data_IF_563377379608
#
_entry.id   IF_563377379608
#
_cell.length_a   1.000
_cell.length_b   1.000
_cell.length_c   1.000
_cell.angle_alpha   90.00
_cell.angle_beta   90.00
_cell.angle_gamma   90.00
#
_symmetry.space_group_name_H-M   'P 1'
#
loop_
_entity.id
_entity.type
_entity.pdbx_description
1 polymer ?
#
# COMPACT_ATOMS: atom_id res chain seq x y z
N UNK A 1 -15.44 12.97 -10.42
CA UNK A 1 -16.48 11.94 -10.00
C UNK A 1 -15.84 10.88 -10.14
N UNK A 2 -15.96 10.16 -8.78
CA UNK A 2 -15.69 9.06 -9.01
C UNK A 2 -16.58 8.18 -9.26
N UNK A 3 -16.03 6.87 -10.17
CA UNK A 3 -17.01 5.76 -10.28
C UNK A 3 -16.61 4.93 -9.48
N UNK A 4 -17.44 3.86 -9.14
CA UNK A 4 -17.69 2.40 -7.93
C UNK A 4 -18.05 1.33 -8.97
N UNK A 5 -16.62 0.16 -9.01
CA UNK A 5 -17.46 -1.10 -9.80
C UNK A 5 -17.50 -2.18 -8.58
N UNK A 6 -18.15 -2.84 -9.31
CA UNK A 6 -17.88 -4.27 -8.39
C UNK A 6 -17.29 -5.07 -9.45
N UNK A 7 -16.63 -5.99 -9.49
CA UNK A 7 -15.68 -6.63 -9.95
C UNK A 7 -15.49 -8.19 -9.71
N UNK A 8 -16.06 -9.06 -10.23
CA UNK A 8 -15.72 -10.65 -10.07
C UNK A 8 -14.50 -11.43 -10.37
N UNK A 9 -13.53 -11.52 -9.53
CA UNK A 9 -12.35 -12.07 -9.65
C UNK A 9 -12.17 -13.79 -9.27
N UNK A 10 -13.06 -14.51 -8.38
CA UNK A 10 -13.57 -15.48 -8.23
C UNK A 10 -14.97 -16.11 -7.90
N UNK A 11 -15.67 -17.33 -8.33
CA UNK A 11 -16.41 -17.81 -7.92
C UNK A 11 -16.74 -16.85 -6.58
N UNK A 12 -18.17 -16.51 -6.70
CA UNK A 12 -19.08 -15.42 -5.32
C UNK A 12 -18.37 -14.57 -4.90
N UNK A 13 -16.36 -14.04 -4.91
CA UNK A 13 -16.26 -12.84 -5.21
C UNK A 13 -15.70 -12.07 -5.66
N UNK A 14 -16.47 -11.05 -5.50
CA UNK A 14 -16.61 -9.21 -5.77
C UNK A 14 -15.75 -8.13 -5.21
N UNK A 15 -14.62 -8.14 -5.92
CA UNK A 15 -14.11 -7.26 -5.26
C UNK A 15 -14.37 -5.70 -5.34
N UNK A 16 -14.76 -4.62 -4.29
CA UNK A 16 -15.17 -3.29 -4.52
C UNK A 16 -14.35 -2.65 -5.35
N UNK A 17 -14.58 -1.59 -6.35
CA UNK A 17 -13.39 -1.11 -6.68
C UNK A 17 -13.73 0.87 -7.10
N UNK A 18 -13.09 1.77 -6.42
CA UNK A 18 -13.40 2.64 -6.86
C UNK A 18 -12.21 4.00 -8.07
N UNK A 19 -12.63 4.11 -8.85
CA UNK A 19 -12.45 4.48 -10.11
C UNK A 19 -12.18 6.25 -9.95
N UNK A 20 -10.66 6.97 -10.28
CA UNK A 20 -10.09 8.15 -9.97
C UNK A 20 -9.58 8.68 -11.63
N UNK A 21 -9.92 9.75 -11.98
CA UNK A 21 -9.34 9.87 -13.13
C UNK A 21 -9.58 9.31 -14.78
N UNK A 22 -9.46 9.44 -15.72
CA UNK A 22 -9.34 8.62 -17.10
C UNK A 22 -7.76 8.61 -17.94
N UNK A 23 -7.69 8.03 -18.68
CA UNK A 23 -6.61 7.66 -20.13
C UNK A 23 -6.01 6.37 -19.28
N UNK A 24 -4.40 5.77 -20.04
CA UNK A 24 -4.08 5.13 -20.07
C UNK A 24 -2.57 5.09 -19.28
N UNK A 25 -2.67 5.73 -18.28
CA UNK A 25 -1.43 5.75 -17.30
C UNK A 25 -2.30 5.02 -16.54
N UNK A 26 -2.07 4.02 -15.75
CA UNK A 26 -2.61 3.62 -14.96
C UNK A 26 -2.06 3.17 -13.64
N UNK A 27 -2.62 3.14 -13.01
CA UNK A 27 -2.10 3.43 -11.08
C UNK A 27 -3.43 2.28 -10.72
N UNK A 28 -2.47 1.20 -9.87
CA UNK A 28 -3.72 0.22 -9.30
C UNK A 28 -2.92 0.39 -7.90
N UNK A 29 -3.79 0.42 -6.95
CA UNK A 29 -3.76 0.26 -5.68
C UNK A 29 -4.90 -0.66 -4.34
N UNK A 30 -4.48 -1.43 -3.45
CA UNK A 30 -5.31 -2.40 -2.95
C UNK A 30 -4.93 -2.32 -1.22
N UNK A 31 -5.99 -2.11 -0.84
CA UNK A 31 -6.08 -2.04 0.74
C UNK A 31 -7.33 -2.21 1.61
N UNK A 32 -7.28 -2.98 2.81
CA UNK A 32 -8.86 -2.83 3.43
C UNK A 32 -9.16 -1.80 4.16
N UNK A 33 -9.09 -0.68 3.00
CA UNK A 33 -9.29 0.56 3.29
C UNK A 33 -9.25 2.08 3.22
N UNK A 34 -9.67 2.34 2.46
CA UNK A 34 -8.72 4.06 2.26
C UNK A 34 -9.36 5.25 2.95
N UNK A 35 -8.93 5.92 2.99
CA UNK A 35 -9.20 7.31 3.52
C UNK A 35 -9.92 8.07 2.69
N UNK A 36 -10.87 8.78 2.88
CA UNK A 36 -11.95 9.53 2.09
C UNK A 36 -10.44 10.41 0.63
N UNK A 37 -9.65 10.77 1.22
CA UNK A 37 -8.61 12.18 0.79
C UNK A 37 -7.30 10.87 1.34
N UNK A 38 -6.39 11.05 0.10
CA UNK A 38 -4.94 10.36 0.62
C UNK A 38 -4.05 10.24 -1.03
N UNK A 39 -2.77 10.35 -1.24
CA UNK A 39 -2.21 10.34 -2.16
C UNK A 39 -2.40 9.90 -3.13
N UNK A 40 -3.37 8.27 -2.76
CA UNK A 40 -3.73 7.47 -3.75
C UNK A 40 -4.30 8.03 -5.05
N UNK A 41 -5.75 8.86 -4.43
CA UNK A 41 -6.76 9.17 -4.97
C UNK A 41 -6.11 10.60 -5.76
N UNK A 42 -5.29 11.45 -5.07
CA UNK A 42 -4.57 12.62 -5.72
C UNK A 42 -4.28 12.61 -6.99
N UNK A 43 -3.31 11.43 -7.31
CA UNK A 43 -2.72 11.33 -8.56
C UNK A 43 -3.72 10.97 -10.21
N UNK A 44 -5.28 10.98 -9.28
CA UNK A 44 -5.78 11.17 -10.65
C UNK A 44 -5.62 12.52 -10.93
N UNK A 45 -5.73 13.52 -10.32
CA UNK A 45 -5.32 15.33 -10.43
C UNK A 45 -4.61 15.43 -10.81
N UNK A 46 -3.24 14.08 -11.55
CA UNK A 46 -1.89 14.30 -11.83
C UNK A 46 -1.95 13.70 -13.53
N UNK A 47 -3.27 13.49 -13.85
CA UNK A 47 -3.36 12.96 -15.01
C UNK A 47 -3.09 11.57 -15.21
N UNK A 48 -3.66 10.81 -13.88
CA UNK A 48 -3.21 9.17 -14.01
C UNK A 48 -4.68 8.91 -13.87
N UNK A 49 -4.52 7.78 -14.68
CA UNK A 49 -6.09 6.49 -14.09
C UNK A 49 -5.90 5.74 -13.04
N UNK A 50 -6.62 6.02 -11.84
CA UNK A 50 -6.49 5.29 -10.55
C UNK A 50 -7.63 4.39 -10.19
N UNK A 51 -7.38 3.26 -9.79
CA UNK A 51 -8.36 2.10 -9.36
C UNK A 51 -7.74 1.86 -7.64
N UNK A 52 -8.57 2.16 -6.92
CA UNK A 52 -8.53 2.01 -5.56
C UNK A 52 -9.06 0.32 -5.42
N UNK A 53 -8.91 -0.74 -4.92
CA UNK A 53 -9.08 -1.76 -4.59
C UNK A 53 -9.39 -2.41 -3.08
N UNK A 54 -10.56 -2.90 -2.58
CA UNK A 54 -11.08 -3.02 -1.45
C UNK A 54 -10.82 -4.45 -1.68
N UNK A 55 -9.64 -5.16 -0.48
CA UNK A 55 -9.41 -6.09 -0.43
C UNK A 55 -10.65 -7.05 -0.08
N UNK A 56 -10.81 -8.40 -0.67
CA UNK A 56 -11.82 -9.57 -0.23
C UNK A 56 -11.69 -10.15 1.30
N UNK A 57 -12.66 -10.34 1.83
CA UNK A 57 -13.03 -10.07 3.36
C UNK A 57 -13.57 -9.26 3.63
N UNK A 58 -13.12 -8.23 3.13
CA UNK A 58 -13.36 -6.69 3.74
C UNK A 58 -14.48 -5.79 3.53
N UNK A 59 -15.41 -5.11 3.97
CA UNK A 59 -16.59 -4.17 3.49
C UNK A 59 -15.80 -3.07 2.69
N UNK A 60 -16.85 -2.74 1.50
CA UNK A 60 -17.88 -3.51 0.71
C UNK A 60 -17.51 -4.44 -0.34
N UNK A 61 -16.03 -5.07 -0.54
CA UNK A 61 -15.96 -6.29 -1.21
C UNK A 61 -16.34 -7.47 -0.45
N UNK A 62 -16.70 -8.33 -1.33
CA UNK A 62 -17.29 -9.78 -0.42
C UNK A 62 -16.53 -10.28 0.42
N UNK A 63 -17.33 -10.65 1.51
CA UNK A 63 -16.94 -11.26 2.88
C UNK A 63 -16.02 -12.72 2.31
N UNK A 64 -15.86 -13.47 3.21
CA UNK A 64 -14.70 -14.62 3.00
C UNK A 64 -15.12 -15.61 4.84
N UNK A 65 -15.26 -16.57 4.24
CA UNK A 65 -14.99 -17.69 5.70
C UNK A 65 -13.75 -18.59 5.51
N UNK A 66 -12.72 -18.21 3.96
CA UNK A 66 -11.71 -19.36 4.23
C UNK A 66 -10.58 -18.62 4.66
N UNK A 67 -9.75 -19.06 5.69
CA UNK A 67 -8.30 -18.90 5.80
C UNK A 67 -7.23 -18.83 4.86
N UNK A 68 -6.61 -18.20 4.18
CA UNK A 68 -5.46 -18.27 3.87
C UNK A 68 -4.05 -18.44 4.25
N UNK A 69 -3.99 -18.21 5.50
CA UNK A 69 -2.78 -18.51 6.27
C UNK A 69 -2.06 -17.65 5.37
N UNK A 70 -0.50 -18.44 5.51
CA UNK A 70 0.99 -17.32 4.53
C UNK A 70 0.45 -16.92 3.46
N UNK A 71 -0.24 -17.47 3.38
CA UNK A 71 -0.76 -16.97 1.14
C UNK A 71 -1.59 -15.63 0.92
N UNK A 72 -2.23 -15.70 2.20
CA UNK A 72 -2.89 -13.98 2.33
C UNK A 72 -2.45 -12.81 1.32
N UNK A 73 -1.42 -12.51 1.63
CA UNK A 73 -0.42 -11.57 0.37
C UNK A 73 -0.53 -12.14 -0.96
N UNK A 74 -0.13 -13.19 -1.21
CA UNK A 74 -0.42 -14.09 -2.72
C UNK A 74 -1.75 -14.36 -3.03
N UNK A 75 -2.66 -14.17 -2.35
CA UNK A 75 -3.93 -14.34 -2.96
C UNK A 75 -4.32 -12.95 -2.89
N UNK A 76 -3.83 -11.53 -2.54
CA UNK A 76 -4.32 -10.01 -2.57
C UNK A 76 -3.54 -9.36 -3.71
N UNK A 77 -2.20 -10.62 -3.84
CA UNK A 77 -1.63 -9.62 -5.36
C UNK A 77 -2.26 -10.28 -6.65
N UNK A 78 -2.83 -11.61 -6.60
CA UNK A 78 -3.59 -12.09 -7.45
C UNK A 78 -4.49 -11.74 -7.99
N UNK A 79 -5.47 -10.93 -7.01
CA UNK A 79 -6.71 -10.27 -7.16
C UNK A 79 -6.52 -8.91 -8.14
N UNK A 80 -5.25 -8.38 -7.41
CA UNK A 80 -4.97 -6.76 -8.37
C UNK A 80 -4.78 -7.23 -9.57
N UNK A 81 -4.26 -9.02 -10.10
CA UNK A 81 -4.23 -8.97 -11.56
C UNK A 81 -5.19 -9.22 -11.82
N UNK A 82 -6.12 -9.94 -11.68
CA UNK A 82 -7.77 -10.13 -11.77
C UNK A 82 -8.71 -9.02 -12.13
N UNK A 83 -8.03 -8.19 -11.10
CA UNK A 83 -9.02 -6.91 -11.63
C UNK A 83 -8.39 -6.04 -12.64
N UNK A 84 -7.35 -6.12 -13.03
CA UNK A 84 -6.56 -5.82 -14.05
C UNK A 84 -6.88 -6.33 -15.28
N UNK A 85 -7.14 -7.18 -15.34
CA UNK A 85 -7.47 -8.89 -16.76
C UNK A 85 -8.81 -7.69 -16.82
N UNK A 86 -9.80 -7.81 -16.15
CA UNK A 86 -11.38 -7.14 -15.71
C UNK A 86 -11.07 -6.00 -16.55
N UNK A 87 -10.45 -5.14 -16.39
CA UNK A 87 -10.61 -4.17 -16.55
C UNK A 87 -9.47 -3.87 -18.22
N UNK A 88 -9.17 -4.48 -18.93
CA UNK A 88 -8.37 -4.56 -19.70
C UNK A 88 -6.99 -4.18 -19.79
N UNK A 89 -6.37 -4.26 -18.46
CA UNK A 89 -5.23 -3.46 -17.82
C UNK A 89 -4.02 -4.08 -17.95
N UNK A 90 -2.84 -4.06 -19.09
CA UNK A 90 -1.95 -5.10 -19.51
C UNK A 90 -1.18 -4.63 -18.26
N UNK A 91 -0.51 -3.47 -18.37
CA UNK A 91 0.65 -3.05 -17.59
C UNK A 91 0.28 -1.91 -16.66
N UNK A 92 0.42 -1.76 -15.64
CA UNK A 92 0.60 -0.51 -14.41
C UNK A 92 1.68 -0.10 -13.44
N UNK A 93 1.28 0.86 -12.83
CA UNK A 93 1.94 1.64 -11.84
C UNK A 93 1.29 0.85 -10.54
N UNK A 94 2.28 -0.34 -9.52
CA UNK A 94 1.22 0.06 -8.57
C UNK A 94 1.61 0.45 -7.29
N UNK A 95 0.74 1.09 -6.36
CA UNK A 95 0.65 2.08 -5.43
C UNK A 95 0.54 1.61 -3.90
N UNK A 96 1.02 1.24 -2.89
CA UNK A 96 0.58 0.65 -1.52
C UNK A 96 0.62 1.47 -0.62
N UNK A 97 0.22 1.75 0.63
CA UNK A 97 0.79 1.98 1.56
C UNK A 97 0.32 1.13 3.12
N UNK A 98 1.39 1.00 3.49
CA UNK A 98 1.85 -0.02 4.52
C UNK A 98 1.16 -1.21 3.90
N UNK A 99 0.61 -1.93 4.69
CA UNK A 99 -0.52 -3.15 4.58
C UNK A 99 -0.43 -3.46 2.98
N UNK A 100 -0.88 -2.41 2.09
CA UNK A 100 -1.41 -2.65 0.76
C UNK A 100 0.04 -2.47 0.27
N UNK A 101 1.03 -1.77 0.57
CA UNK A 101 2.51 -1.81 0.04
C UNK A 101 3.04 -3.26 0.07
N UNK A 102 2.56 -3.79 1.39
CA UNK A 102 2.45 -5.50 1.58
C UNK A 102 2.14 -6.15 0.44
N UNK A 103 1.03 -6.21 -0.55
CA UNK A 103 0.26 -6.50 -1.30
C UNK A 103 1.54 -6.05 -3.16
N UNK A 104 1.90 -4.76 -3.12
CA UNK A 104 2.66 -4.74 -3.99
C UNK A 104 4.21 -5.33 -3.94
N UNK A 105 4.49 -6.01 -2.93
CA UNK A 105 6.19 -6.95 -2.45
C UNK A 105 5.44 -8.12 -3.24
N UNK A 106 4.18 -8.29 -3.25
CA UNK A 106 4.15 -9.93 -3.45
C UNK A 106 4.04 -9.58 -5.17
N UNK A 107 3.28 -8.80 -5.56
CA UNK A 107 3.16 -8.77 -6.94
C UNK A 107 4.22 -8.42 -8.10
N UNK A 108 5.13 -7.37 -7.26
CA UNK A 108 6.37 -7.52 -7.91
C UNK A 108 7.26 -8.46 -7.83
N UNK A 109 7.05 -9.58 -6.82
CA UNK A 109 7.94 -10.92 -7.45
C UNK A 109 6.97 -12.03 -7.74
N UNK A 110 6.11 -12.51 -7.88
CA UNK A 110 4.95 -13.15 -8.53
C UNK A 110 4.61 -12.65 -10.14
N UNK A 111 4.22 -11.22 -10.33
CA UNK A 111 3.93 -11.05 -10.70
C UNK A 111 4.64 -9.69 -11.97
N UNK A 112 6.20 -9.84 -11.82
CA UNK A 112 6.65 -8.55 -12.82
C UNK A 112 6.99 -8.08 -13.83
N UNK A 113 6.18 -8.67 -14.36
CA UNK A 113 5.83 -8.29 -16.32
C UNK A 113 4.65 -7.26 -16.04
N UNK A 114 4.05 -7.38 -15.27
CA UNK A 114 2.94 -6.30 -14.80
C UNK A 114 2.84 -5.20 -14.46
N UNK A 115 4.02 -5.18 -13.92
CA UNK A 115 4.15 -3.90 -12.51
C UNK A 115 5.22 -3.27 -13.18
N UNK A 116 4.90 -2.14 -14.05
CA UNK A 116 5.98 -1.40 -14.31
C UNK A 116 7.21 -0.49 -13.50
N UNK A 117 6.34 -0.08 -12.70
CA UNK A 117 6.92 0.60 -11.15
C UNK A 117 5.99 0.11 -9.98
N UNK A 118 6.80 0.25 -8.96
CA UNK A 118 6.33 0.24 -7.52
C UNK A 118 6.63 1.35 -6.57
N UNK A 119 5.44 1.97 -6.12
CA UNK A 119 5.41 2.83 -4.72
C UNK A 119 5.18 2.57 -3.99
N UNK A 120 6.27 2.49 -2.58
CA UNK A 120 5.57 1.72 -1.57
C UNK A 120 5.80 3.29 -0.41
N UNK A 121 4.69 3.22 -0.01
CA UNK A 121 4.28 4.18 0.84
C UNK A 121 4.55 3.46 2.41
N UNK A 122 5.01 4.14 3.30
CA UNK A 122 5.56 3.59 4.69
C UNK A 122 5.38 1.80 4.66
N UNK A 123 6.24 1.22 3.55
CA UNK A 123 5.46 -0.17 3.73
C UNK A 123 5.85 -0.67 4.52
N UNK A 124 4.99 -2.04 4.69
CA UNK A 124 4.67 -2.66 6.23
C UNK A 124 5.76 -3.79 6.11
N UNK A 125 5.86 -3.78 7.42
CA UNK A 125 6.89 -4.01 8.34
C UNK A 125 6.84 -6.30 7.64
N UNK A 126 8.11 -6.76 7.20
CA UNK A 126 8.30 -8.13 6.55
C UNK A 126 9.27 -8.44 7.54
N UNK A 127 9.76 -7.70 8.95
CA UNK A 127 10.52 -8.20 9.83
C UNK A 127 9.94 -9.32 10.97
N UNK A 128 10.73 -10.49 10.58
CA UNK A 128 10.44 -11.33 11.38
C UNK A 128 10.63 -11.56 13.06
N UNK A 129 11.60 -10.57 13.26
CA UNK A 129 11.37 -10.34 14.66
C UNK A 129 9.85 -9.66 15.28
N UNK A 130 9.05 -8.66 15.01
CA UNK A 130 7.95 -8.44 14.91
C UNK A 130 6.94 -9.49 14.70
N UNK A 131 7.14 -10.67 14.50
CA UNK A 131 6.17 -11.66 14.54
C UNK A 131 5.50 -12.01 13.57
N UNK A 132 4.10 -12.69 13.16
CA UNK A 132 3.11 -13.09 12.52
C UNK A 132 1.88 -12.38 11.82
N UNK A 133 1.49 -11.98 13.14
CA UNK A 133 0.18 -11.40 13.14
C UNK A 133 0.42 -10.12 12.84
N UNK A 134 -0.63 -9.35 12.27
CA UNK A 134 -1.08 -7.93 11.14
C UNK A 134 -1.33 -7.46 12.82
N UNK A 135 -0.62 -6.07 12.03
CA UNK A 135 -0.86 -5.02 13.65
C UNK A 135 -2.44 -4.49 13.86
N UNK A 136 -3.11 -5.09 13.15
CA UNK A 136 -4.31 -5.08 12.65
C UNK A 136 -5.06 -5.72 13.54
N UNK A 137 -4.79 -6.59 13.72
CA UNK A 137 -5.11 -8.07 14.39
C UNK A 137 -4.78 -7.90 15.89
N UNK A 138 -3.45 -7.27 16.14
CA UNK A 138 -2.76 -7.35 17.10
C UNK A 138 -3.60 -6.53 17.95
N UNK A 139 -4.37 -4.82 17.79
CA UNK A 139 -4.76 -4.07 17.77
C UNK A 139 -6.16 -4.49 18.27
N UNK A 140 -6.68 -5.14 17.16
CA UNK A 140 -8.29 -5.88 17.67
C UNK A 140 -8.55 -6.84 18.52
N UNK A 141 -7.51 -7.60 19.08
CA UNK A 141 -7.19 -8.72 19.76
C UNK A 141 -7.01 -8.10 21.22
N UNK A 142 -7.15 -7.19 21.21
CA UNK A 142 -6.08 -6.22 22.56
C UNK A 142 -4.84 -6.53 23.10
N UNK A 143 -3.95 -6.93 22.00
CA UNK A 143 -2.37 -7.08 22.29
C UNK A 143 -1.48 -6.23 22.56
N UNK A 144 -2.16 -4.97 21.62
CA UNK A 144 -1.96 -3.41 21.39
C UNK A 144 -2.84 -2.79 22.02
N UNK A 145 -2.44 -2.35 23.59
CA UNK A 145 -3.40 -1.41 24.15
C UNK A 145 -3.63 -0.02 23.64
N UNK A 146 -2.63 0.58 23.92
CA UNK A 146 -2.27 1.77 23.17
C UNK A 146 -1.38 1.77 22.01
N UNK A 147 -1.50 1.98 21.03
CA UNK A 147 -1.27 2.43 19.45
C UNK A 147 0.14 3.54 19.89
N UNK A 148 1.82 3.17 19.08
CA UNK A 148 2.34 3.96 19.15
C UNK A 148 1.39 5.66 18.32
N UNK A 149 2.15 6.75 18.89
CA UNK A 149 1.84 7.85 17.78
C UNK A 149 2.27 7.45 16.71
N UNK A 150 1.11 7.50 15.87
CA UNK A 150 1.69 7.22 14.16
C UNK A 150 1.56 8.40 14.12
N UNK A 151 1.67 9.66 14.24
CA UNK A 151 2.29 11.35 14.04
C UNK A 151 2.88 11.84 14.90
N UNK A 152 4.04 12.74 14.31
CA UNK A 152 4.55 13.76 15.32
C UNK A 152 3.34 14.89 15.61
N UNK A 153 3.94 15.34 16.88
CA UNK A 153 3.54 16.68 17.15
C UNK A 153 3.68 17.67 15.88
N UNK A 154 2.63 18.30 15.64
CA UNK A 154 1.97 19.31 14.42
C UNK A 154 3.29 20.35 14.33
N UNK A 155 3.35 20.83 13.74
CA UNK A 155 4.83 22.17 13.42
C UNK A 155 4.11 22.97 13.19
N UNK A 156 3.01 23.18 13.62
CA UNK A 156 1.91 24.28 13.18
C UNK A 156 1.19 24.74 11.25
N UNK A 157 1.75 23.71 10.70
CA UNK A 157 1.13 23.52 9.44
C UNK A 157 -0.72 23.88 9.68
N UNK A 158 -1.61 24.44 9.09
CA UNK A 158 -2.39 24.45 9.24
C UNK A 158 -3.27 23.26 8.28
N UNK A 159 -2.58 23.43 7.35
CA UNK A 159 -3.40 22.52 5.98
C UNK A 159 -2.86 20.69 6.92
N UNK A 160 -1.77 20.70 7.10
CA UNK A 160 -1.13 19.37 7.50
C UNK A 160 -2.45 18.64 8.60
N UNK A 161 -2.94 20.22 9.68
CA UNK A 161 -3.66 19.46 10.81
C UNK A 161 -5.38 19.56 9.85
N UNK A 162 -5.20 20.80 9.27
CA UNK A 162 -7.25 19.97 8.45
C UNK A 162 -7.03 18.45 8.03
N UNK A 163 -5.69 17.95 7.72
CA UNK A 163 -5.64 16.74 6.81
C UNK A 163 -5.97 15.39 8.32
N UNK A 164 -5.25 15.84 9.22
CA UNK A 164 -5.45 15.18 10.44
C UNK A 164 -7.16 15.30 10.79
N UNK A 165 -7.21 16.40 10.59
CA UNK A 165 -8.78 16.52 11.76
C UNK A 165 -9.86 15.48 10.58
N UNK A 166 -9.71 15.52 9.14
CA UNK A 166 -10.46 14.83 8.18
C UNK A 166 -10.53 12.98 8.35
N UNK A 167 -8.98 13.03 8.52
CA UNK A 167 -8.54 11.39 9.01
C UNK A 167 -9.64 11.05 10.38
N UNK A 168 -9.24 11.67 11.51
CA UNK A 168 -9.89 11.37 12.59
C UNK A 168 -11.92 11.58 12.50
N UNK A 169 -12.00 12.45 11.66
CA UNK A 169 -13.43 12.38 11.54
C UNK A 169 -14.29 11.18 10.71
N UNK A 170 -13.02 10.55 9.96
CA UNK A 170 -13.37 9.59 8.75
C UNK A 170 -13.19 8.48 9.92
N UNK A 171 -12.07 8.30 10.83
CA UNK A 171 -12.34 7.39 11.63
C UNK A 171 -13.08 7.21 12.63
N UNK A 172 -13.83 8.11 12.74
CA UNK A 172 -14.88 8.14 14.30
C UNK A 172 -16.36 7.44 13.84
N UNK A 173 -16.26 7.85 13.12
CA UNK A 173 -17.52 7.40 11.55
C UNK A 173 -17.61 5.91 10.95
N UNK A 174 -16.51 5.37 11.42
CA UNK A 174 -16.59 4.09 10.86
C UNK A 174 -17.01 3.20 11.85
N UNK A 175 -18.26 2.29 10.91
CA UNK A 175 -18.57 1.45 11.64
C UNK A 175 -17.67 0.06 12.48
N UNK A 176 -18.10 -0.03 13.43
CA UNK A 176 -17.58 -1.14 13.86
C UNK A 176 -17.45 -2.39 13.14
N UNK A 177 -16.54 -3.04 12.59
CA UNK A 177 -16.08 -4.45 11.39
C UNK A 177 -17.14 -5.05 11.95
N UNK A 178 -17.36 -5.89 10.85
CA UNK A 178 -18.39 -7.02 11.10
C UNK A 178 -17.48 -7.98 11.61
N UNK A 179 -18.17 -8.75 12.57
CA UNK A 179 -17.53 -9.98 12.90
C UNK A 179 -16.60 -11.21 11.86
N UNK A 180 -17.24 -11.18 10.84
CA UNK A 180 -16.07 -11.86 9.62
C UNK A 180 -14.62 -10.97 9.45
N UNK A 181 -15.03 -9.88 9.30
CA UNK A 181 -13.89 -8.96 8.93
C UNK A 181 -12.40 -9.29 10.48
N UNK A 182 -13.24 -8.86 11.64
CA UNK A 182 -12.58 -9.42 12.66
C UNK A 182 -12.01 -10.83 13.18
N UNK A 183 -12.17 -12.21 12.20
CA UNK A 183 -12.18 -13.09 12.61
C UNK A 183 -10.46 -13.10 10.82
N UNK A 184 -10.13 -12.20 10.14
CA UNK A 184 -9.23 -11.76 9.53
C UNK A 184 -8.00 -11.45 10.20
N UNK A 185 -7.01 -12.59 10.26
CA UNK A 185 -5.54 -12.11 10.04
C UNK A 185 -4.67 -12.18 8.87
N UNK A 186 -4.76 -11.36 7.94
CA UNK A 186 -3.86 -11.55 6.68
C UNK A 186 -2.40 -11.53 7.36
N UNK A 187 -1.86 -11.54 8.44
CA UNK A 187 -0.37 -11.72 8.60
C UNK A 187 -0.10 -10.37 8.53
N UNK A 188 1.26 -10.71 8.24
CA UNK A 188 2.82 -9.57 7.71
C UNK A 188 2.70 -10.21 5.91
N UNK A 189 3.49 -9.31 4.97
CA UNK A 189 3.78 -9.73 4.02
C UNK A 189 5.02 -10.71 3.92
N UNK A 190 5.73 -11.45 3.28
CA UNK A 190 6.75 -11.90 2.92
C UNK A 190 6.77 -13.09 4.06
N UNK A 191 6.06 -13.31 4.97
CA UNK A 191 6.67 -14.31 5.73
C UNK A 191 6.93 -15.60 5.57
N UNK A 192 6.38 -15.83 4.55
CA UNK A 192 6.83 -17.36 3.67
C UNK A 192 8.72 -17.15 3.31
N UNK A 193 9.32 -16.05 4.22
CA UNK A 193 11.09 -16.51 3.96
C UNK A 193 11.20 -16.62 5.72
N UNK A 194 11.31 -17.11 5.96
CA UNK A 194 11.83 -17.53 7.63
C UNK A 194 12.75 -17.16 8.04
N UNK A 195 13.76 -16.59 7.04
CA UNK A 195 15.02 -16.08 7.23
C UNK A 195 15.11 -14.49 6.84
N UNK A 196 16.18 -13.62 7.66
CA UNK A 196 16.00 -12.67 6.79
C UNK A 196 17.16 -12.56 5.86
N UNK A 197 18.14 -14.12 5.55
CA UNK A 197 18.96 -13.83 4.56
C UNK A 197 17.88 -13.98 3.46
N UNK A 198 16.95 -15.23 3.94
CA UNK A 198 16.36 -15.35 2.29
C UNK A 198 15.69 -14.62 1.77
N UNK A 199 14.89 -13.02 2.82
CA UNK A 199 14.39 -12.51 2.22
C UNK A 199 14.90 -11.47 1.90
N UNK A 200 16.18 -11.08 2.35
CA UNK A 200 17.01 -10.16 1.32
C UNK A 200 17.27 -10.77 0.00
N UNK A 201 17.93 -11.60 -0.05
CA UNK A 201 17.60 -12.81 -1.81
C UNK A 201 17.02 -12.68 -2.36
N UNK A 202 15.65 -13.04 -1.94
CA UNK A 202 14.49 -12.64 -2.75
C UNK A 202 14.01 -11.48 -3.21
N UNK A 203 14.54 -9.96 -2.21
CA UNK A 203 14.46 -8.73 -2.51
C UNK A 203 15.16 -8.51 -3.78
N UNK A 204 16.64 -9.18 -3.43
CA UNK A 204 17.76 -8.88 -4.63
C UNK A 204 16.87 -9.56 -5.90
N UNK A 205 16.26 -10.29 -6.28
CA UNK A 205 16.02 -10.72 -7.27
C UNK A 205 15.10 -10.02 -8.17
N UNK A 206 14.10 -8.69 -7.39
CA UNK A 206 13.27 -7.98 -7.73
C UNK A 206 13.86 -6.34 -8.62
N UNK A 207 13.31 -6.73 -9.83
CA UNK A 207 13.81 -5.79 -10.99
C UNK A 207 12.89 -4.82 -11.50
N UNK A 208 11.34 -4.77 -11.11
CA UNK A 208 10.83 -3.57 -10.69
C UNK A 208 11.35 -2.44 -10.16
N UNK A 209 11.74 -1.22 -11.34
CA UNK A 209 11.63 -0.01 -10.59
C UNK A 209 10.73 0.20 -9.39
N UNK A 210 11.31 0.54 -8.20
CA UNK A 210 11.02 0.96 -6.96
C UNK A 210 11.17 2.17 -5.99
N UNK A 211 9.87 2.82 -5.58
CA UNK A 211 9.92 4.10 -5.16
C UNK A 211 9.89 3.57 -3.34
N UNK A 212 10.34 4.05 -2.57
CA UNK A 212 10.18 4.10 -0.93
C UNK A 212 10.13 5.48 -0.46
N UNK A 213 8.73 5.57 0.05
CA UNK A 213 8.16 6.57 0.76
C UNK A 213 7.95 7.01 2.36
N UNK A 214 8.91 7.19 3.12
CA UNK A 214 8.17 6.50 4.64
C UNK A 214 8.47 8.88 5.58
N UNK A 215 8.00 8.48 6.82
CA UNK A 215 8.51 9.21 7.41
C UNK A 215 10.13 8.95 8.50
N UNK A 216 10.33 9.86 9.14
CA UNK A 216 11.47 9.44 9.75
C UNK A 216 11.13 9.13 11.56
N UNK A 217 9.78 9.82 12.00
CA UNK A 217 9.18 9.32 13.17
C UNK A 217 8.21 8.15 13.26
N UNK A 218 7.99 7.31 12.03
CA UNK A 218 7.23 6.01 11.95
C UNK A 218 7.34 4.95 12.76
N UNK A 219 6.94 4.28 13.22
CA UNK A 219 6.86 3.34 14.86
C UNK A 219 6.51 2.34 13.92
N UNK A 220 6.19 2.19 13.11
CA UNK A 220 5.24 0.34 12.29
C UNK A 220 6.43 0.02 11.57
N UNK A 221 6.33 1.33 10.25
CA UNK A 221 7.69 0.92 9.26
C UNK A 221 8.95 1.80 9.66
N UNK A 222 9.68 1.83 10.37
CA UNK A 222 10.79 2.22 10.69
C UNK A 222 11.52 2.95 9.94
N UNK A 223 12.23 4.16 9.80
CA UNK A 223 13.41 4.08 8.83
C UNK A 223 14.75 2.98 8.49
N UNK A 224 14.60 2.59 9.74
CA UNK A 224 15.96 1.76 9.93
C UNK A 224 15.03 -0.04 9.12
N UNK A 225 14.10 0.05 9.17
CA UNK A 225 13.52 -1.18 7.86
C UNK A 225 13.08 -0.86 6.51
N UNK A 226 12.84 0.51 6.27
CA UNK A 226 12.88 1.32 5.16
C UNK A 226 14.39 0.83 4.30
N UNK A 227 14.99 1.17 5.16
CA UNK A 227 16.95 1.45 4.78
C UNK A 227 16.66 -0.09 4.41
N UNK A 228 16.62 -1.06 5.18
CA UNK A 228 17.64 -2.38 4.98
C UNK A 228 16.64 -2.60 3.92
N UNK A 229 15.31 -2.68 3.35
CA UNK A 229 14.47 -3.24 2.26
C UNK A 229 15.62 -2.66 0.99
N UNK A 230 15.32 -0.94 1.21
CA UNK A 230 16.15 -0.12 0.33
C UNK A 230 17.57 -0.77 -0.39
N UNK A 231 18.14 -1.05 0.99
CA UNK A 231 19.40 -1.88 0.84
C UNK A 231 19.75 -3.29 -0.37
N UNK A 232 18.13 -4.03 0.08
CA UNK A 232 18.43 -5.14 -0.90
C UNK A 232 17.83 -5.12 -2.22
N UNK A 233 17.14 -4.29 -2.95
CA UNK A 233 17.01 -3.73 -4.04
C UNK A 233 17.69 -3.02 -4.97
N UNK A 234 17.81 -3.56 -6.16
CA UNK A 234 18.58 -3.46 -7.13
C UNK A 234 18.30 -1.78 -7.84
N UNK A 235 17.27 -1.62 -7.97
CA UNK A 235 17.01 -0.41 -8.61
C UNK A 235 15.76 0.34 -7.44
N UNK A 236 16.08 0.85 -6.50
CA UNK A 236 14.68 1.29 -5.50
C UNK A 236 15.81 2.38 -5.34
N UNK A 237 15.12 3.84 -4.99
CA UNK A 237 15.14 5.48 -4.37
C UNK A 237 13.69 5.39 -3.37
N UNK A 238 14.89 6.21 -1.66
CA UNK A 238 14.60 5.63 -0.87
C UNK A 238 14.24 7.24 -0.66
N UNK A 239 12.99 7.52 0.16
CA UNK A 239 12.77 9.24 0.02
C UNK A 239 12.52 8.98 1.95
N UNK A 240 12.98 9.86 2.71
CA UNK A 240 12.33 10.10 4.06
C UNK A 240 12.21 11.42 4.46
N UNK A 241 10.92 11.94 4.85
CA UNK A 241 10.64 12.81 5.61
C UNK A 241 10.73 13.33 6.87
N UNK A 242 11.09 14.63 7.00
CA UNK A 242 11.10 14.94 8.80
C UNK A 242 9.81 15.26 9.41
N UNK A 243 9.57 15.06 10.72
CA UNK A 243 8.78 15.50 11.27
C UNK A 243 7.17 14.48 10.54
N UNK A 244 7.41 12.98 10.37
CA UNK A 244 6.39 12.41 9.53
C UNK A 244 6.45 11.58 9.89
N UNK A 245 5.34 10.77 10.17
CA UNK A 245 5.19 9.16 10.67
C UNK A 245 4.15 8.25 10.14
N UNK A 246 3.70 7.28 10.32
CA UNK A 246 3.02 6.27 9.17
C UNK A 246 1.29 6.71 8.35
N UNK A 247 1.22 7.93 9.10
CA UNK A 247 -0.21 8.32 8.21
C UNK A 247 0.48 9.62 7.05
N UNK A 248 1.74 9.07 6.81
CA UNK A 248 2.53 10.29 6.14
C UNK A 248 1.48 10.25 4.42
N UNK A 249 0.70 9.41 4.01
CA UNK A 249 -0.17 8.94 3.01
C UNK A 249 -1.10 9.96 2.30
N UNK A 250 -1.57 10.83 3.83
CA UNK A 250 -2.83 11.87 4.35
C UNK A 250 -2.41 13.13 4.82
N UNK A 251 -1.02 13.05 5.45
CA UNK A 251 -0.44 14.20 5.64
C UNK A 251 0.56 15.00 4.31
N UNK A 252 1.05 14.55 4.02
CA UNK A 252 1.42 15.77 2.98
C UNK A 252 1.34 14.87 1.24
N UNK A 253 0.16 14.70 0.98
CA UNK A 253 -0.52 14.04 -0.08
C UNK A 253 0.27 15.13 -1.69
N UNK A 254 0.59 16.20 -1.91
CA UNK A 254 1.47 16.72 -2.65
C UNK A 254 2.66 16.46 -2.77
N UNK A 255 3.37 16.32 -1.49
CA UNK A 255 4.61 16.08 -1.69
C UNK A 255 5.11 15.23 -2.59
N UNK A 256 4.53 14.17 -1.25
CA UNK A 256 4.44 12.80 -1.76
C UNK A 256 3.84 12.05 -3.61
N UNK A 257 2.89 13.00 -4.15
CA UNK A 257 2.60 13.10 -4.93
C UNK A 257 3.55 13.34 -6.16
N UNK A 258 3.72 14.27 -5.71
CA UNK A 258 5.27 15.20 -6.79
C UNK A 258 6.20 14.30 -6.74
N UNK A 259 6.56 13.31 -5.91
CA UNK A 259 7.55 12.73 -5.80
C UNK A 259 7.45 11.28 -6.42
N UNK A 260 5.93 10.59 -6.39
CA UNK A 260 5.85 9.81 -7.30
C UNK A 260 5.45 10.07 -8.81
N UNK A 261 5.08 11.17 -9.17
CA UNK A 261 5.39 11.48 -10.28
C UNK A 261 6.09 11.80 -11.14
N UNK A 262 6.76 12.47 -10.46
CA UNK A 262 8.64 12.39 -10.87
C UNK A 262 9.11 10.67 -11.17
N UNK A 263 8.95 10.06 -10.20
CA UNK A 263 9.58 8.60 -10.26
C UNK A 263 8.48 8.10 -11.80
N UNK A 264 7.27 8.09 -11.35
CA UNK A 264 6.90 7.67 -12.70
C UNK A 264 7.12 7.68 -14.19
N UNK A 265 6.77 8.98 -14.29
CA UNK A 265 7.57 9.73 -14.99
C UNK A 265 9.19 9.46 -15.77
N UNK A 266 10.03 9.27 -14.86
CA UNK A 266 11.06 9.16 -14.94
C UNK A 266 11.38 7.35 -15.40
N UNK A 267 10.58 6.19 -14.70
CA UNK A 267 10.20 4.77 -15.04
C UNK A 267 10.28 4.68 -16.63
N UNK A 268 8.54 5.45 -16.84
CA UNK A 268 8.50 5.27 -18.38
C UNK A 268 9.23 6.32 -19.35
N UNK A 269 10.32 6.95 -19.13
CA UNK A 269 11.12 7.29 -19.86
C UNK A 269 12.26 6.84 -20.45
N UNK A 270 12.63 5.84 -19.17
CA UNK A 270 14.11 5.26 -19.45
C UNK A 270 14.50 3.65 -19.07
N UNK A 271 13.20 3.31 -18.25
CA UNK A 271 13.15 2.08 -17.03
C UNK A 271 14.25 2.58 -16.04
N UNK A 272 14.15 3.42 -15.44
CA UNK A 272 15.89 3.63 -14.44
C UNK A 272 14.68 4.34 -13.12
N UNK A 273 15.10 4.33 -11.82
CA UNK A 273 14.81 4.63 -10.50
C UNK A 273 15.19 6.19 -10.82
N UNK A 274 16.51 6.45 -11.30
CA UNK A 274 17.06 7.94 -11.27
C UNK A 274 17.35 8.35 -12.39
N UNK A 275 17.34 10.06 -12.29
CA UNK A 275 17.50 10.54 -13.52
C UNK A 275 18.78 11.42 -13.10
N UNK A 276 20.06 10.55 -13.50
CA UNK A 276 21.25 11.84 -13.88
C UNK A 276 20.68 12.64 -15.09
N UNK A 277 20.67 14.13 -15.12
CA UNK A 277 20.10 14.87 -16.24
C UNK A 277 21.94 14.81 -16.62
#
# INVERSE_FOLDING_TARGET
MNNTHKINVAPDIDLFVEEYGSGDRYILSAQVGFYPVGMQQHLATMGYHVYCITLRGIYPSSYIEEDYGDRWYDVFSDDVIRVADRLGIDKFIYMGASHGAGVGWHLVLNHPDRVTGFVACVPGPHSLKEGAMSIRQMMLSGIIKEPPPMDPPIDNDTRRQERRDIREEHISHNAEPDPREKAIDYGRPLLKYKTEEKLIEMLGTIKTPTLILGGIDDPISTPELMLRTAKALAHCKLVIYSNCGHNIDTDLIEELCGEADRFIKQVGKDGKVYAWD
#
